data_IF_210523908078
#
_entry.id   IF_210523908078
#
_cell.length_a   1.000
_cell.length_b   1.000
_cell.length_c   1.000
_cell.angle_alpha   90.00
_cell.angle_beta   90.00
_cell.angle_gamma   90.00
#
_symmetry.space_group_name_H-M   'P 1'
#
loop_
_entity.id
_entity.type
_entity.pdbx_description
1 polymer ?
#
# COMPACT_ATOMS: atom_id res chain seq x y z
N UNK A 1 10.67 -10.76 -3.01
CA UNK A 1 10.69 -12.06 -3.27
C UNK A 1 8.84 -12.26 -3.62
N UNK A 2 8.85 -12.58 -4.78
CA UNK A 2 7.26 -13.42 -5.36
C UNK A 2 7.29 -14.78 -4.32
N UNK A 3 6.04 -14.32 -3.53
CA UNK A 3 5.68 -15.36 -2.60
C UNK A 3 5.42 -16.12 -3.55
N UNK A 4 5.55 -17.87 -3.71
CA UNK A 4 5.19 -18.67 -4.16
C UNK A 4 3.47 -18.99 -3.94
N UNK A 5 2.08 -18.53 -4.61
CA UNK A 5 1.34 -18.96 -4.04
C UNK A 5 0.87 -20.76 -4.25
N UNK A 6 0.21 -21.11 -3.25
CA UNK A 6 -0.07 -22.34 -3.41
C UNK A 6 -1.80 -22.01 -4.32
N UNK A 7 -1.74 -23.30 -4.87
CA UNK A 7 -3.17 -23.26 -5.77
C UNK A 7 -4.43 -22.74 -5.04
N UNK A 8 -4.84 -23.29 -3.67
CA UNK A 8 -6.21 -22.82 -2.90
C UNK A 8 -5.82 -21.16 -2.43
N UNK A 9 -4.76 -21.06 -2.45
CA UNK A 9 -4.13 -19.29 -2.53
C UNK A 9 -4.76 -18.65 -3.53
N UNK A 10 -4.30 -19.36 -4.63
CA UNK A 10 -4.95 -18.31 -6.05
C UNK A 10 -6.69 -18.86 -6.14
N UNK A 11 -7.04 -19.86 -6.41
CA UNK A 11 -8.58 -19.97 -5.67
C UNK A 11 -9.31 -19.33 -5.11
N UNK A 12 -8.62 -18.89 -3.83
CA UNK A 12 -9.46 -17.78 -2.99
C UNK A 12 -9.40 -16.58 -3.49
N UNK A 13 -8.17 -15.86 -4.06
CA UNK A 13 -8.05 -14.81 -4.33
C UNK A 13 -9.33 -14.81 -5.83
N UNK A 14 -9.27 -15.83 -6.77
CA UNK A 14 -10.23 -15.56 -7.82
C UNK A 14 -11.75 -15.82 -7.24
N UNK A 15 -11.87 -16.92 -6.34
CA UNK A 15 -13.42 -16.63 -5.37
C UNK A 15 -13.46 -15.01 -4.83
N UNK A 16 -12.81 -14.25 -4.23
CA UNK A 16 -12.72 -13.44 -3.89
C UNK A 16 -13.15 -12.09 -5.02
N UNK A 17 -12.62 -11.90 -6.35
CA UNK A 17 -13.50 -11.51 -6.93
C UNK A 17 -14.83 -11.67 -7.38
N UNK A 18 -15.14 -12.70 -7.18
CA UNK A 18 -16.53 -13.41 -7.89
C UNK A 18 -17.26 -12.98 -6.98
N UNK A 19 -16.88 -12.90 -5.26
CA UNK A 19 -17.72 -12.86 -4.21
C UNK A 19 -17.68 -11.48 -4.02
N UNK A 20 -17.88 -10.43 -4.77
CA UNK A 20 -17.52 -9.20 -4.28
C UNK A 20 -16.69 -8.72 -3.41
N UNK A 21 -15.72 -9.39 -2.86
CA UNK A 21 -15.32 -9.10 -1.80
C UNK A 21 -15.31 -9.58 -0.58
N UNK A 22 -16.71 -10.58 -0.46
CA UNK A 22 -16.80 -11.67 0.90
C UNK A 22 -15.63 -12.41 1.10
N UNK A 23 -14.54 -12.27 2.12
CA UNK A 23 -13.66 -13.39 2.49
C UNK A 23 -14.21 -14.43 2.88
N UNK A 24 -15.40 -14.77 3.52
CA UNK A 24 -15.95 -16.02 4.08
C UNK A 24 -16.22 -17.00 2.99
N UNK A 25 -16.84 -16.35 2.33
CA UNK A 25 -17.64 -17.20 1.09
C UNK A 25 -16.88 -17.68 -0.13
N UNK A 26 -15.66 -16.76 -0.21
CA UNK A 26 -14.12 -17.42 -1.27
C UNK A 26 -13.45 -18.32 -0.30
N UNK A 27 -13.31 -18.49 0.43
CA UNK A 27 -12.50 -19.16 1.43
C UNK A 27 -13.32 -20.48 1.73
N UNK A 28 -14.85 -20.69 1.83
CA UNK A 28 -15.53 -21.53 1.96
C UNK A 28 -15.36 -22.50 0.55
N UNK A 29 -15.58 -21.90 -0.77
CA UNK A 29 -15.95 -22.08 -2.05
C UNK A 29 -14.10 -22.44 -2.45
N UNK A 30 -12.63 -21.97 -2.26
CA UNK A 30 -11.54 -22.53 -1.88
C UNK A 30 -11.65 -23.50 -1.38
N UNK A 31 -12.15 -24.09 -0.48
CA UNK A 31 -12.34 -25.39 0.49
C UNK A 31 -11.57 -24.99 2.19
N UNK A 32 -11.51 -23.91 2.00
CA UNK A 32 -10.90 -23.76 3.74
C UNK A 32 -12.09 -23.77 5.20
N UNK A 33 -11.82 -25.22 5.57
CA UNK A 33 -12.99 -25.15 6.40
C UNK A 33 -12.90 -24.60 8.28
N UNK A 34 -13.43 -23.01 8.06
CA UNK A 34 -13.25 -22.88 9.23
C UNK A 34 -12.05 -21.35 9.74
N UNK A 35 -11.30 -21.48 8.93
CA UNK A 35 -9.48 -20.42 8.98
C UNK A 35 -9.78 -19.63 8.49
N UNK A 36 -10.67 -18.88 7.91
CA UNK A 36 -11.20 -17.89 7.20
C UNK A 36 -9.84 -17.04 7.59
N UNK A 37 -10.17 -16.14 8.57
CA UNK A 37 -9.46 -15.08 9.25
C UNK A 37 -7.52 -15.15 8.87
N UNK A 38 -7.23 -16.44 9.05
CA UNK A 38 -5.92 -16.88 9.25
C UNK A 38 -5.25 -16.69 7.58
N UNK A 39 -6.21 -16.73 6.43
CA UNK A 39 -6.01 -17.64 4.77
C UNK A 39 -5.90 -15.42 4.62
N UNK A 40 -6.88 -14.64 5.16
CA UNK A 40 -7.11 -13.41 4.72
C UNK A 40 -5.41 -12.53 5.32
N UNK A 41 -5.28 -13.27 6.79
CA UNK A 41 -4.05 -12.55 7.10
C UNK A 41 -2.59 -12.81 6.43
N UNK A 42 -2.80 -14.04 5.77
CA UNK A 42 -1.55 -14.53 5.04
C UNK A 42 -1.28 -14.20 4.09
N UNK A 43 -2.36 -13.86 3.18
CA UNK A 43 -2.92 -12.70 2.02
C UNK A 43 -3.08 -11.53 1.70
N UNK A 44 -2.78 -10.78 2.61
CA UNK A 44 -3.00 -9.39 3.32
C UNK A 44 -2.77 -8.32 1.95
N UNK A 45 -0.94 -8.86 1.74
CA UNK A 45 -0.47 -7.71 0.23
C UNK A 45 -1.39 -8.34 -1.11
N UNK A 46 -1.61 -9.06 -0.80
CA UNK A 46 -2.29 -9.73 -2.67
C UNK A 46 -3.43 -9.31 -2.40
N UNK A 47 -4.11 -9.74 -1.36
CA UNK A 47 -5.90 -8.82 -1.44
C UNK A 47 -5.61 -7.29 -1.71
N UNK A 48 -4.59 -6.67 -1.31
CA UNK A 48 -4.48 -5.04 -1.56
C UNK A 48 -4.00 -4.99 -3.06
N UNK A 49 -2.94 -5.46 -3.64
CA UNK A 49 -2.39 -5.62 -5.01
C UNK A 49 -3.88 -5.94 -5.47
N UNK A 50 -4.74 -6.85 -5.51
CA UNK A 50 -6.11 -7.70 -6.33
C UNK A 50 -6.59 -6.18 -6.48
N UNK A 51 -7.02 -5.76 -5.17
CA UNK A 51 -7.57 -4.55 -5.27
C UNK A 51 -7.00 -3.57 -5.53
N UNK A 52 -5.93 -3.19 -5.80
CA UNK A 52 -5.53 -2.07 -6.20
C UNK A 52 -5.47 -2.44 -8.25
N UNK A 53 -5.43 -3.67 -8.54
CA UNK A 53 -5.79 -4.13 -9.80
C UNK A 53 -7.05 -3.67 -10.31
N UNK A 54 -7.96 -4.06 -9.37
CA UNK A 54 -9.57 -3.86 -9.46
C UNK A 54 -9.53 -2.30 -9.71
N UNK A 55 -8.97 -1.45 -8.87
CA UNK A 55 -9.48 -0.07 -8.92
C UNK A 55 -8.36 0.54 -10.55
N UNK A 56 -7.23 0.10 -10.57
CA UNK A 56 -6.63 0.65 -11.84
C UNK A 56 -7.02 0.53 -12.91
N UNK A 57 -7.96 -0.86 -13.45
CA UNK A 57 -8.72 -1.10 -14.15
C UNK A 57 -10.16 -0.43 -14.45
N UNK A 58 -10.62 -0.06 -13.45
CA UNK A 58 -11.69 1.03 -12.89
C UNK A 58 -11.67 2.40 -13.37
N UNK A 59 -10.15 2.86 -13.42
CA UNK A 59 -9.34 4.03 -13.36
C UNK A 59 -10.54 4.81 -14.64
N UNK A 60 -10.05 4.27 -15.97
CA UNK A 60 -10.45 4.68 -17.31
C UNK A 60 -11.93 4.98 -16.98
N UNK A 61 -12.82 4.18 -16.53
CA UNK A 61 -14.11 4.22 -16.18
C UNK A 61 -14.55 5.32 -15.68
N UNK A 62 -13.92 5.67 -14.62
CA UNK A 62 -14.04 6.92 -13.24
C UNK A 62 -13.66 8.19 -13.97
N UNK A 63 -12.86 8.28 -15.44
CA UNK A 63 -12.47 9.20 -15.95
C UNK A 63 -13.04 9.59 -16.86
N UNK A 64 -13.70 8.70 -17.51
CA UNK A 64 -15.16 8.90 -18.42
C UNK A 64 -16.29 9.36 -17.91
N UNK A 65 -16.79 8.93 -16.43
CA UNK A 65 -18.12 9.24 -15.93
C UNK A 65 -17.92 10.90 -15.20
N UNK A 66 -16.40 11.10 -15.23
CA UNK A 66 -16.16 12.45 -14.74
C UNK A 66 -16.05 13.26 -16.19
N UNK A 67 -15.90 12.92 -17.35
CA UNK A 67 -16.15 13.70 -18.70
C UNK A 67 -17.37 13.68 -19.09
N UNK A 68 -18.35 13.14 -18.80
CA UNK A 68 -19.79 12.82 -19.16
C UNK A 68 -20.55 13.57 -18.42
N UNK A 69 -20.49 13.64 -17.00
CA UNK A 69 -20.71 14.34 -15.92
C UNK A 69 -20.71 15.89 -16.39
N UNK A 70 -19.50 16.23 -16.63
CA UNK A 70 -18.97 17.61 -17.46
C UNK A 70 -19.74 18.17 -18.29
N UNK A 71 -19.97 17.09 -19.21
CA UNK A 71 -20.40 18.14 -20.68
C UNK A 71 -21.68 17.50 -20.76
N UNK A 72 -22.52 17.09 -19.92
CA UNK A 72 -23.88 16.29 -19.64
C UNK A 72 -25.40 17.75 -19.38
N UNK A 73 -25.22 18.37 -20.94
CA UNK A 73 -26.72 18.93 -20.62
C UNK A 73 -27.94 18.75 -20.11
N UNK A 74 -28.06 17.84 -19.02
CA UNK A 74 -28.64 16.94 -18.27
C UNK A 74 -28.43 17.14 -17.16
N UNK A 75 -29.54 17.58 -16.52
CA UNK A 75 -29.07 16.86 -14.67
C UNK A 75 -28.65 15.50 -14.59
N UNK A 76 -27.33 15.40 -14.19
CA UNK A 76 -27.38 13.81 -13.60
C UNK A 76 -27.75 13.55 -12.01
N UNK A 77 -28.35 12.79 -11.80
CA UNK A 77 -29.16 12.64 -10.38
C UNK A 77 -27.75 12.28 -9.18
N UNK A 78 -27.88 13.18 -8.48
CA UNK A 78 -26.29 12.87 -7.59
C UNK A 78 -24.89 13.02 -8.19
N UNK A 79 -24.63 13.56 -9.01
CA UNK A 79 -24.34 14.53 -9.82
C UNK A 79 -22.65 14.56 -8.73
N UNK A 80 -23.06 14.94 -7.82
CA UNK A 80 -21.64 15.49 -6.89
C UNK A 80 -20.76 14.59 -6.25
N UNK A 81 -21.92 13.29 -5.69
CA UNK A 81 -21.32 11.75 -5.33
C UNK A 81 -20.59 10.86 -6.00
N UNK A 82 -21.22 11.04 -7.30
CA UNK A 82 -20.98 10.23 -8.23
C UNK A 82 -19.50 11.19 -9.16
N UNK A 83 -19.37 12.20 -9.01
CA UNK A 83 -17.99 12.88 -9.06
C UNK A 83 -17.21 12.95 -8.35
N UNK A 84 -17.28 12.64 -7.16
CA UNK A 84 -16.90 12.67 -5.26
C UNK A 84 -15.89 10.99 -5.79
N UNK A 85 -16.96 9.96 -6.12
CA UNK A 85 -16.59 8.89 -5.96
C UNK A 85 -15.48 8.18 -6.86
N UNK A 86 -15.79 9.02 -8.36
CA UNK A 86 -14.60 8.92 -9.67
C UNK A 86 -13.36 10.00 -9.00
N UNK A 87 -13.69 11.00 -8.68
CA UNK A 87 -12.22 11.45 -8.33
C UNK A 87 -11.18 10.24 -7.06
N UNK A 88 -11.99 9.80 -6.48
CA UNK A 88 -11.63 8.97 -5.46
C UNK A 88 -10.51 8.06 -5.69
N UNK A 89 -11.75 7.30 -7.06
CA UNK A 89 -10.45 6.13 -7.65
C UNK A 89 -9.54 6.75 -8.02
N UNK A 90 -9.61 7.77 -9.02
CA UNK A 90 -8.35 8.19 -9.60
C UNK A 90 -7.39 9.15 -8.91
N UNK A 91 -7.42 9.34 -7.74
CA UNK A 91 -6.19 9.30 -6.52
C UNK A 91 -5.73 8.72 -5.92
N UNK A 92 -6.48 7.48 -5.79
CA UNK A 92 -6.22 6.44 -5.44
C UNK A 92 -5.09 5.60 -6.50
N UNK A 93 -5.06 5.76 -7.92
CA UNK A 93 -4.09 4.96 -8.61
C UNK A 93 -2.87 6.16 -9.20
N UNK A 94 -2.80 7.16 -8.01
CA UNK A 94 -2.16 7.89 -8.29
C UNK A 94 -1.78 9.29 -9.49
N UNK A 95 -2.67 9.05 -9.87
CA UNK A 95 -3.28 10.27 -11.14
C UNK A 95 -2.48 11.62 -10.57
N UNK A 96 -3.33 11.70 -8.92
CA UNK A 96 -3.59 13.35 -8.29
C UNK A 96 -2.60 13.53 -7.56
N UNK A 97 -1.85 12.36 -7.07
CA UNK A 97 -0.67 12.87 -5.76
C UNK A 97 0.38 12.27 -5.87
N UNK A 98 1.68 13.04 -6.07
CA UNK A 98 2.87 12.79 -6.04
C UNK A 98 3.05 13.27 -4.67
N UNK A 99 3.33 12.11 -3.75
CA UNK A 99 3.92 12.70 -2.44
C UNK A 99 5.24 13.00 -2.43
N UNK A 100 5.20 14.13 -2.38
CA UNK A 100 6.45 14.64 -1.92
C UNK A 100 7.11 14.56 -1.03
N UNK A 101 8.15 13.48 -0.14
CA UNK A 101 9.06 13.37 1.15
C UNK A 101 9.97 14.37 1.07
N UNK A 102 9.45 15.36 2.50
CA UNK A 102 10.34 16.70 2.74
C UNK A 102 10.98 15.97 3.96
N UNK A 103 12.71 15.56 3.32
CA UNK A 103 13.50 15.00 4.63
C UNK A 103 13.83 16.23 4.90
N UNK A 104 13.50 17.10 6.08
CA UNK A 104 13.73 18.06 6.71
C UNK A 104 14.92 17.27 8.02
N UNK A 105 16.05 16.94 7.71
CA UNK A 105 17.19 16.49 8.47
C UNK A 105 17.75 17.41 9.59
N UNK A 106 16.87 17.98 10.51
CA UNK A 106 17.46 19.01 11.32
C UNK A 106 18.21 18.09 12.25
N UNK A 107 19.47 17.96 11.82
CA UNK A 107 20.45 17.37 12.75
C UNK A 107 20.70 18.29 14.47
N UNK A 108 19.52 18.21 15.30
CA UNK A 108 19.30 18.63 16.60
C UNK A 108 20.13 17.47 17.23
N UNK A 109 21.60 17.88 17.57
CA UNK A 109 22.37 16.99 18.80
C UNK A 109 23.47 16.39 18.13
N UNK A 110 24.65 17.15 17.83
CA UNK A 110 26.06 16.24 17.39
C UNK A 110 26.56 15.74 18.94
N UNK A 111 26.21 14.61 19.52
CA UNK A 111 26.55 14.13 20.12
C UNK A 111 28.02 13.73 19.57
N UNK A 112 29.06 14.87 20.11
CA UNK A 112 30.72 14.60 20.11
C UNK A 112 31.11 13.56 21.06
N UNK A 113 31.40 11.88 20.89
CA UNK A 113 32.06 11.04 22.26
C UNK A 113 33.45 11.55 21.62
N UNK A 114 34.14 12.09 22.83
CA UNK A 114 35.64 12.33 22.92
C UNK A 114 36.14 10.96 23.22
N UNK A 115 36.79 9.67 22.39
CA UNK A 115 37.57 9.21 22.82
C UNK A 115 37.95 9.24 24.30
N UNK A 116 38.54 8.42 25.44
CA UNK A 116 38.86 8.57 26.99
C UNK A 116 40.55 8.65 26.43
N UNK A 117 41.15 9.79 27.32
CA UNK A 117 42.59 9.76 26.79
C UNK A 117 42.94 8.57 27.13
N UNK A 118 43.92 8.00 26.38
CA UNK A 118 44.95 7.33 26.60
C UNK A 118 46.10 7.98 27.87
N UNK A 119 46.74 6.85 28.92
CA UNK A 119 47.47 7.38 29.37
C UNK A 119 48.80 7.05 28.94
N UNK A 120 49.69 7.70 28.01
CA UNK A 120 50.96 8.02 27.36
C UNK A 120 52.07 7.38 28.92
N UNK A 121 51.94 6.51 29.07
CA UNK A 121 53.41 5.58 30.07
C UNK A 121 54.34 6.41 29.08
N UNK A 122 54.92 7.39 29.69
CA UNK A 122 56.53 7.86 29.44
C UNK A 122 57.64 6.72 30.25
N UNK A 123 57.83 5.64 29.42
CA UNK A 123 58.58 5.06 29.82
C UNK A 123 60.09 5.81 29.71
N UNK A 124 60.74 6.16 30.85
CA UNK A 124 62.21 7.02 31.11
C UNK A 124 63.10 5.91 30.43
N UNK A 125 63.85 6.68 28.99
CA UNK A 125 64.54 6.11 28.72
C UNK A 125 66.21 6.90 28.79
N UNK A 126 66.70 6.72 30.30
CA UNK A 126 67.67 6.94 30.38
C UNK A 126 69.49 6.66 29.02
N UNK A 127 70.15 8.32 29.05
CA UNK A 127 70.93 8.41 28.54
C UNK A 127 71.66 9.62 28.26
N UNK A 128 72.91 10.06 28.59
CA UNK A 128 74.25 10.13 29.35
C UNK A 128 74.42 11.45 29.54
#
# INVERSE_FOLDING_TARGET
MKKELTTKQQDFLGYLETCGGDPKKAAELAGYSGNHWQVVKSLKHEIIDLASNILAESAPQAALKLVEVMNSEKPVPQANMRVQAAQTILDRIGLGKTDRLDINHKVQGGVFILPAKEEIIIEQAAEA
#
